data_IF_430873041933
#
_entry.id   IF_430873041933
#
_cell.length_a   1.000
_cell.length_b   1.000
_cell.length_c   1.000
_cell.angle_alpha   90.00
_cell.angle_beta   90.00
_cell.angle_gamma   90.00
#
_symmetry.space_group_name_H-M   'P 1'
#
loop_
_entity.id
_entity.type
_entity.pdbx_description
1 polymer ?
#
# COMPACT_ATOMS: atom_id res chain seq x y z
N UNK A 1 -11.85 18.75 31.94
CA UNK A 1 -12.02 17.74 30.81
C UNK A 1 -12.01 18.16 29.27
N UNK A 2 -10.80 17.74 28.57
CA UNK A 2 -10.96 17.67 27.52
C UNK A 2 -11.59 16.05 26.66
N UNK A 3 -12.83 16.64 26.24
CA UNK A 3 -13.86 15.05 25.47
C UNK A 3 -12.60 15.13 24.43
N UNK A 4 -11.77 14.23 24.17
CA UNK A 4 -10.58 13.16 23.30
C UNK A 4 -11.96 12.73 22.29
N UNK A 5 -12.90 14.12 21.34
CA UNK A 5 -13.63 13.45 20.21
C UNK A 5 -12.86 13.28 18.98
N UNK A 6 -12.19 11.95 18.97
CA UNK A 6 -11.53 11.43 17.80
C UNK A 6 -12.03 11.51 16.79
N UNK A 7 -11.62 12.52 15.58
CA UNK A 7 -12.83 12.65 14.24
C UNK A 7 -13.43 11.09 14.37
N UNK A 8 -14.67 11.34 14.01
CA UNK A 8 -15.32 10.11 13.60
C UNK A 8 -14.86 9.36 11.99
N UNK A 9 -13.98 8.59 11.56
CA UNK A 9 -14.13 8.11 10.04
C UNK A 9 -15.35 7.62 9.72
N UNK A 10 -15.69 8.52 8.80
CA UNK A 10 -16.99 7.73 8.24
C UNK A 10 -17.07 6.81 7.24
N UNK A 11 -18.11 5.92 6.95
CA UNK A 11 -17.73 4.81 5.98
C UNK A 11 -18.66 5.45 4.93
N UNK A 12 -17.96 5.18 4.01
CA UNK A 12 -19.05 5.52 2.50
C UNK A 12 -18.53 4.35 2.17
N UNK A 13 -20.18 4.58 0.80
CA UNK A 13 -20.30 3.52 -0.01
C UNK A 13 -19.94 4.23 -1.68
N UNK A 14 -19.35 3.88 -2.42
CA UNK A 14 -18.58 4.13 -3.31
C UNK A 14 -18.71 3.35 -4.71
N UNK A 15 -18.81 3.65 -5.99
CA UNK A 15 -18.49 3.13 -6.92
C UNK A 15 -17.09 2.18 -6.97
N UNK A 16 -16.43 1.26 -7.12
CA UNK A 16 -15.45 0.89 -7.18
C UNK A 16 -14.88 1.31 -8.38
N UNK A 17 -15.64 0.92 -9.56
CA UNK A 17 -14.78 1.74 -11.05
C UNK A 17 -14.41 3.53 -11.17
N UNK A 18 -15.19 4.05 -10.38
CA UNK A 18 -14.79 5.86 -10.13
C UNK A 18 -13.04 5.60 -8.95
N UNK A 19 -12.78 4.39 -8.53
CA UNK A 19 -11.54 4.68 -7.54
C UNK A 19 -10.44 4.75 -8.94
N UNK A 20 -9.43 5.14 -8.78
CA UNK A 20 -8.11 5.47 -9.57
C UNK A 20 -6.81 4.63 -8.44
N UNK A 21 -6.61 3.93 -9.08
CA UNK A 21 -4.98 3.61 -8.83
C UNK A 21 -3.80 4.72 -9.22
N UNK A 22 -3.22 4.68 -8.66
CA UNK A 22 -2.06 5.67 -8.61
C UNK A 22 -1.37 4.91 -9.36
N UNK A 23 -0.61 4.88 -10.60
CA UNK A 23 0.75 4.07 -10.78
C UNK A 23 1.80 4.36 -9.49
N UNK A 24 2.97 3.29 -9.45
CA UNK A 24 3.96 3.24 -8.64
C UNK A 24 3.66 3.68 -7.15
N UNK A 25 2.65 4.40 -6.86
CA UNK A 25 1.66 4.43 -5.70
C UNK A 25 2.07 3.43 -4.47
N UNK A 26 1.52 1.93 -4.92
CA UNK A 26 2.04 0.81 -4.14
C UNK A 26 3.31 0.13 -4.63
N UNK A 27 3.92 -0.75 -3.82
CA UNK A 27 5.03 -1.20 -3.90
C UNK A 27 4.97 -2.75 -4.06
N UNK A 28 3.84 -2.87 -3.44
CA UNK A 28 3.18 -4.06 -4.18
C UNK A 28 3.22 -4.50 -5.23
N UNK A 29 3.24 -5.75 -6.04
CA UNK A 29 3.75 -6.02 -7.74
C UNK A 29 2.74 -7.66 -7.66
N UNK A 30 2.78 -8.43 -6.60
CA UNK A 30 1.77 -9.52 -6.82
C UNK A 30 0.85 -9.31 -5.63
N UNK A 31 -0.38 -9.43 -5.68
CA UNK A 31 -2.16 -9.35 -5.84
C UNK A 31 -2.35 -10.67 -5.53
N UNK A 32 -2.10 -11.76 -5.52
CA UNK A 32 -3.22 -13.23 -5.69
C UNK A 32 -4.28 -12.97 -5.22
N UNK A 33 -4.93 -12.42 -5.94
CA UNK A 33 -6.40 -12.19 -5.76
C UNK A 33 -7.70 -13.23 -6.11
N UNK A 34 -7.11 -14.47 -6.29
CA UNK A 34 -8.12 -15.09 -6.94
C UNK A 34 -9.09 -15.93 -6.15
N UNK A 35 -8.64 -16.48 -4.69
CA UNK A 35 -9.33 -16.38 -3.52
C UNK A 35 -10.15 -15.55 -3.24
N UNK A 36 -9.37 -14.11 -3.17
CA UNK A 36 -10.03 -12.98 -2.46
C UNK A 36 -11.39 -12.42 -3.68
N UNK A 37 -11.27 -13.16 -4.56
CA UNK A 37 -11.97 -12.68 -5.82
C UNK A 37 -13.29 -13.30 -5.13
N UNK A 38 -13.55 -14.83 -4.98
CA UNK A 38 -14.44 -16.19 -4.65
C UNK A 38 -15.06 -15.34 -3.24
N UNK A 39 -14.59 -15.25 -2.74
CA UNK A 39 -14.74 -14.25 -0.90
C UNK A 39 -15.40 -13.11 -1.28
N UNK A 40 -15.38 -12.29 -1.93
CA UNK A 40 -15.78 -11.20 -2.41
C UNK A 40 -17.08 -11.33 -3.54
N UNK A 41 -17.04 -12.34 -3.93
CA UNK A 41 -18.17 -12.85 -4.88
C UNK A 41 -19.23 -13.16 -4.00
N UNK A 42 -19.35 -14.14 -3.12
CA UNK A 42 -19.65 -14.68 -1.41
C UNK A 42 -20.46 -13.45 -0.74
N UNK A 43 -19.71 -12.96 -0.07
CA UNK A 43 -19.95 -12.21 0.51
C UNK A 43 -20.11 -10.48 0.78
N UNK A 44 -19.32 -10.11 -0.06
CA UNK A 44 -18.90 -8.37 -0.14
C UNK A 44 -17.68 -7.89 0.06
N UNK A 45 -17.35 -7.15 -0.31
CA UNK A 45 -15.84 -6.49 0.42
C UNK A 45 -16.60 -6.44 2.19
N UNK A 46 -15.94 -6.80 2.97
CA UNK A 46 -16.11 -7.11 4.13
C UNK A 46 -14.98 -5.36 4.70
N UNK A 47 -13.45 -5.42 4.52
CA UNK A 47 -13.08 -4.24 5.03
C UNK A 47 -13.24 -2.96 3.74
N UNK A 48 -13.26 -2.23 4.90
CA UNK A 48 -13.38 -0.97 3.55
C UNK A 48 -11.56 -0.47 2.97
N UNK A 49 -11.78 -0.24 1.78
CA UNK A 49 -10.70 0.36 1.19
C UNK A 49 -10.40 2.06 1.63
N UNK A 50 -9.13 2.10 1.53
CA UNK A 50 -9.17 3.51 1.78
C UNK A 50 -8.54 4.31 1.01
N UNK A 51 -9.61 5.85 0.52
CA UNK A 51 -9.64 6.52 -0.77
C UNK A 51 -9.02 8.26 -0.17
N UNK A 52 -8.80 8.59 -0.77
CA UNK A 52 -8.43 10.33 -0.87
C UNK A 52 -9.55 10.60 -2.30
N UNK A 53 -10.86 11.75 -1.96
CA UNK A 53 -11.19 12.44 -2.76
C UNK A 53 -10.75 13.17 -4.15
N UNK A 54 -11.06 13.42 -4.84
CA UNK A 54 -10.59 14.34 -5.80
C UNK A 54 -11.57 14.67 -7.28
N UNK A 55 -11.36 16.07 -7.72
CA UNK A 55 -11.94 16.11 -9.08
C UNK A 55 -10.87 15.70 -10.58
N UNK A 56 -11.72 15.14 -11.54
CA UNK A 56 -11.26 15.15 -12.37
C UNK A 56 -11.05 15.95 -13.38
N UNK A 57 -10.39 16.31 -14.50
CA UNK A 57 -10.68 17.25 -15.47
C UNK A 57 -11.89 17.57 -15.87
N UNK A 58 -12.83 16.78 -15.99
CA UNK A 58 -14.04 16.79 -16.54
C UNK A 58 -14.50 17.16 -15.73
N UNK A 59 -14.77 17.52 -14.06
CA UNK A 59 -15.10 17.99 -13.06
C UNK A 59 -15.39 16.89 -12.01
N UNK A 60 -15.54 15.49 -12.94
CA UNK A 60 -16.44 14.37 -12.12
C UNK A 60 -15.76 14.03 -10.14
N UNK A 61 -16.46 13.38 -9.75
CA UNK A 61 -16.05 13.06 -8.80
C UNK A 61 -15.20 11.64 -8.41
N UNK A 62 -14.20 11.35 -8.57
CA UNK A 62 -13.25 10.18 -8.50
C UNK A 62 -12.47 10.18 -7.40
N UNK A 63 -11.84 8.76 -7.25
CA UNK A 63 -11.34 8.36 -5.70
C UNK A 63 -9.92 8.10 -6.07
N UNK A 64 -8.98 8.46 -5.36
CA UNK A 64 -7.75 8.09 -5.11
C UNK A 64 -7.18 7.08 -4.31
N UNK A 65 -7.26 5.88 -4.57
CA UNK A 65 -6.72 5.12 -3.85
C UNK A 65 -5.52 5.29 -3.14
N UNK A 66 -5.85 4.94 -1.54
CA UNK A 66 -4.61 4.67 -0.76
C UNK A 66 -4.36 3.56 -0.27
N UNK A 67 -4.92 2.50 0.23
CA UNK A 67 -5.48 1.19 0.76
C UNK A 67 -5.79 0.61 0.52
N UNK A 68 -6.11 -0.76 -0.21
CA UNK A 68 -6.45 -2.26 -0.33
C UNK A 68 -6.52 -2.21 -1.69
N UNK A 69 -5.44 -2.06 -2.28
CA UNK A 69 -5.51 -2.53 -3.67
C UNK A 69 -5.83 -4.02 -4.09
N UNK A 70 -5.59 -5.16 -3.31
CA UNK A 70 -5.87 -6.00 -3.49
C UNK A 70 -7.44 -6.32 -3.82
N UNK A 71 -8.19 -6.02 -2.57
CA UNK A 71 -9.76 -5.80 -2.20
C UNK A 71 -9.87 -4.97 -3.64
N UNK A 72 -9.59 -3.72 -4.36
CA UNK A 72 -10.26 -2.86 -5.49
C UNK A 72 -9.95 -3.98 -6.22
N UNK A 73 -8.49 -4.63 -6.56
CA UNK A 73 -8.27 -5.40 -8.39
C UNK A 73 -9.33 -7.15 -8.38
N UNK A 74 -9.31 -7.06 -6.99
CA UNK A 74 -10.96 -8.48 -7.09
C UNK A 74 -12.44 -8.22 -7.11
N UNK A 75 -12.34 -7.37 -6.33
CA UNK A 75 -13.89 -6.80 -7.17
C UNK A 75 -13.94 -6.17 -7.76
N UNK A 76 -12.98 -5.59 -8.66
CA UNK A 76 -13.42 -5.33 -10.49
C UNK A 76 -13.34 -6.45 -11.30
N UNK A 77 -12.40 -7.46 -11.03
CA UNK A 77 -12.79 -8.85 -12.01
C UNK A 77 -13.87 -9.68 -11.55
N UNK A 78 -14.24 -9.43 -10.01
CA UNK A 78 -15.47 -10.13 -9.46
C UNK A 78 -16.69 -9.72 -10.85
N UNK A 79 -16.98 -7.86 -10.38
CA UNK A 79 -17.24 -7.92 -11.21
C UNK A 79 -17.55 -8.02 -13.01
N UNK A 80 -16.24 -7.81 -13.60
CA UNK A 80 -16.32 -8.60 -15.11
C UNK A 80 -17.14 -9.80 -15.25
N UNK A 81 -16.79 -10.60 -14.38
CA UNK A 81 -17.38 -12.50 -14.09
C UNK A 81 -18.60 -12.55 -14.08
N UNK A 82 -19.59 -11.40 -13.98
CA UNK A 82 -20.77 -11.03 -13.56
C UNK A 82 -21.38 -10.83 -12.17
N UNK A 83 -20.53 -10.26 -11.20
CA UNK A 83 -20.83 -10.37 -10.00
C UNK A 83 -21.61 -8.32 -9.92
N UNK A 84 -22.68 -8.59 -9.25
CA UNK A 84 -23.58 -7.84 -9.04
C UNK A 84 -23.39 -7.12 -8.23
N UNK A 85 -22.02 -6.23 -7.94
CA UNK A 85 -21.41 -5.08 -7.02
C UNK A 85 -21.19 -3.92 -6.82
N UNK A 86 -22.64 -3.33 -6.75
CA UNK A 86 -22.93 -1.83 -7.16
C UNK A 86 -22.13 -0.97 -6.32
N UNK A 87 -21.45 -1.39 -5.50
CA UNK A 87 -20.49 -0.28 -3.92
C UNK A 87 -20.17 -0.74 -2.99
N UNK A 88 -18.39 -0.73 -2.61
CA UNK A 88 -17.71 -1.06 -1.77
C UNK A 88 -17.56 0.31 -0.62
N UNK A 89 -17.29 -0.38 0.29
CA UNK A 89 -17.20 0.21 1.68
C UNK A 89 -15.62 1.04 1.41
N UNK A 90 -15.67 2.01 1.69
CA UNK A 90 -14.43 3.53 1.49
C UNK A 90 -14.44 4.15 2.93
N UNK A 91 -13.49 4.61 3.61
CA UNK A 91 -12.66 5.32 4.25
C UNK A 91 -12.00 6.54 3.25
N UNK A 92 -12.77 7.69 3.87
CA UNK A 92 -12.15 8.73 3.09
C UNK A 92 -11.35 9.78 4.21
N UNK A 93 -10.13 9.63 3.58
CA UNK A 93 -8.77 10.98 3.54
C UNK A 93 -9.34 12.03 3.38
N UNK A 94 -8.71 13.11 4.40
CA UNK A 94 -9.14 14.74 3.35
C UNK A 94 -8.76 14.91 2.40
N UNK A 95 -9.12 16.04 1.64
CA UNK A 95 -8.78 16.13 0.20
C UNK A 95 -7.10 16.35 0.03
N UNK A 96 -6.74 17.61 0.93
CA UNK A 96 -5.37 18.03 1.01
C UNK A 96 -4.34 17.44 2.06
N UNK A 97 -4.80 16.23 2.57
CA UNK A 97 -3.83 15.26 2.73
C UNK A 97 -2.36 14.68 1.89
N UNK A 98 -1.24 15.51 2.61
CA UNK A 98 -0.40 15.48 1.93
C UNK A 98 -0.02 13.81 1.50
N UNK A 99 1.05 14.03 0.28
CA UNK A 99 1.21 12.71 -0.22
C UNK A 99 2.53 11.77 0.75
N UNK A 100 2.98 12.20 1.48
CA UNK A 100 4.09 12.18 2.64
C UNK A 100 3.12 11.37 3.68
N UNK A 101 1.84 11.81 4.01
CA UNK A 101 1.19 11.26 5.01
C UNK A 101 -0.19 9.89 4.66
N UNK A 102 -0.34 9.72 2.92
CA UNK A 102 -0.69 8.73 2.44
C UNK A 102 -0.03 7.63 2.10
N UNK A 103 1.61 8.12 1.65
CA UNK A 103 2.66 6.96 1.91
C UNK A 103 2.74 5.96 3.08
N UNK A 104 2.71 6.95 4.34
CA UNK A 104 2.77 6.23 5.60
C UNK A 104 1.27 5.66 6.26
N UNK A 105 0.19 6.30 6.13
CA UNK A 105 -0.82 5.42 6.09
C UNK A 105 -0.68 4.09 5.35
N UNK A 106 -0.49 4.06 3.89
CA UNK A 106 -0.77 2.86 3.27
C UNK A 106 0.63 1.69 3.93
N UNK A 107 2.06 2.14 4.64
CA UNK A 107 2.95 1.15 5.43
C UNK A 107 2.31 0.61 7.11
N UNK A 108 1.27 1.71 7.37
CA UNK A 108 0.85 1.36 8.67
C UNK A 108 -0.40 0.59 8.75
N UNK A 109 -1.20 0.87 8.11
CA UNK A 109 -2.59 0.27 7.17
C UNK A 109 -2.53 -1.53 6.98
N UNK A 110 -1.49 -1.86 6.76
CA UNK A 110 -0.76 -3.01 5.74
C UNK A 110 -1.54 -3.91 7.00
N UNK A 111 -2.84 -4.23 7.01
CA UNK A 111 -3.74 -5.60 7.83
C UNK A 111 -3.74 -6.44 6.47
N UNK A 112 -3.28 -7.61 7.01
CA UNK A 112 -3.88 -8.99 6.32
C UNK A 112 -2.04 -9.79 5.69
N UNK A 113 -1.09 -8.75 5.23
CA UNK A 113 0.37 -9.60 4.95
C UNK A 113 0.91 -8.23 4.75
N UNK A 114 2.14 -8.54 5.57
CA UNK A 114 3.01 -7.45 6.15
C UNK A 114 3.98 -6.90 4.81
N UNK A 115 4.62 -5.78 4.86
CA UNK A 115 5.26 -5.44 3.39
C UNK A 115 6.87 -6.76 3.80
N UNK A 116 7.38 -7.19 2.29
CA UNK A 116 8.77 -7.92 2.31
C UNK A 116 9.68 -6.68 2.96
N UNK A 117 10.49 -6.87 3.37
CA UNK A 117 11.44 -5.82 3.45
C UNK A 117 12.13 -5.25 2.25
N UNK A 118 12.11 -6.11 0.98
CA UNK A 118 12.54 -5.39 -0.08
C UNK A 118 11.17 -4.26 -0.71
N UNK A 119 9.96 -4.64 -0.54
CA UNK A 119 8.54 -3.58 -0.40
C UNK A 119 8.74 -2.13 0.54
N UNK A 120 9.73 -3.20 1.66
CA UNK A 120 9.80 -1.65 2.56
C UNK A 120 10.96 -0.83 2.13
N UNK A 121 12.33 -1.48 1.62
CA UNK A 121 13.24 -0.28 0.97
C UNK A 121 13.12 0.13 0.39
N UNK A 122 12.04 0.08 -1.25
CA UNK A 122 11.34 0.80 -2.25
C UNK A 122 10.94 1.91 -1.15
N UNK A 123 9.79 1.67 -0.64
CA UNK A 123 8.75 2.88 0.48
C UNK A 123 10.36 3.90 1.14
N UNK A 124 11.22 3.44 1.59
CA UNK A 124 11.99 4.00 2.85
C UNK A 124 12.61 4.72 1.67
N UNK A 125 13.36 4.18 0.25
CA UNK A 125 14.07 4.91 -0.76
C UNK A 125 13.22 6.29 -1.43
N UNK A 126 11.70 6.06 -1.24
CA UNK A 126 10.76 7.50 -1.40
C UNK A 126 11.20 8.35 -0.49
N UNK A 127 11.32 8.04 0.63
CA UNK A 127 11.13 9.27 2.01
C UNK A 127 12.31 9.78 1.71
N UNK A 128 13.45 8.90 1.67
CA UNK A 128 14.85 9.61 1.20
C UNK A 128 14.71 10.44 0.05
N UNK A 129 14.48 9.83 -1.04
CA UNK A 129 14.39 10.60 -2.89
C UNK A 129 13.66 12.01 -2.55
N UNK A 130 12.27 11.65 -2.12
CA UNK A 130 11.11 12.53 -2.18
C UNK A 130 11.27 13.45 -1.43
N UNK A 131 11.65 13.32 -0.14
CA UNK A 131 11.30 14.49 0.91
C UNK A 131 12.59 14.24 1.78
N UNK A 132 13.28 14.37 1.08
CA UNK A 132 14.92 14.64 1.87
C UNK A 132 15.47 13.63 3.17
N UNK A 133 14.17 12.64 3.68
CA UNK A 133 14.55 12.00 4.71
C UNK A 133 16.14 11.39 5.55
N UNK A 134 16.42 11.48 6.41
CA UNK A 134 17.69 11.06 6.82
C UNK A 134 17.48 8.74 7.00
N UNK A 135 18.48 8.57 7.07
CA UNK A 135 17.82 7.20 7.23
C UNK A 135 17.04 7.02 9.04
N UNK A 136 17.51 8.00 9.69
CA UNK A 136 17.35 8.28 11.36
C UNK A 136 15.64 8.37 11.50
N UNK A 137 15.32 9.52 10.55
CA UNK A 137 14.35 10.11 10.45
C UNK A 137 13.12 8.97 9.93
N UNK A 138 13.72 8.34 8.68
CA UNK A 138 12.94 7.29 8.49
C UNK A 138 12.41 6.08 9.47
N UNK A 139 13.90 5.58 10.36
CA UNK A 139 13.90 4.68 11.14
C UNK A 139 12.70 5.28 12.38
N UNK A 140 13.06 6.57 12.26
CA UNK A 140 11.80 7.36 13.63
C UNK A 140 10.41 6.80 13.60
N UNK A 141 10.18 7.52 11.93
CA UNK A 141 8.87 7.55 11.30
C UNK A 141 8.19 6.45 11.49
N UNK A 142 8.66 5.35 11.38
CA UNK A 142 8.23 4.11 10.76
C UNK A 142 8.67 3.12 12.15
N UNK A 143 8.85 3.64 13.32
CA UNK A 143 8.75 2.69 14.61
C UNK A 143 10.14 1.63 14.19
N UNK A 144 11.53 1.73 13.62
CA UNK A 144 12.17 0.99 13.18
C UNK A 144 13.13 1.44 14.04
N UNK A 145 14.59 0.48 13.81
CA UNK A 145 15.71 1.01 14.14
C UNK A 145 16.35 1.63 12.67
N UNK A 146 17.42 2.41 13.26
CA UNK A 146 18.08 2.67 11.45
C UNK A 146 18.56 1.44 10.94
N UNK A 147 19.91 0.94 11.77
CA UNK A 147 20.02 -0.55 11.37
C UNK A 147 18.99 -1.19 10.42
N UNK A 148 18.03 -0.97 10.61
CA UNK A 148 16.95 -2.18 9.78
C UNK A 148 17.04 -1.06 8.90
N UNK A 149 16.44 0.35 8.86
CA UNK A 149 16.26 0.93 7.71
C UNK A 149 17.64 0.70 6.09
N UNK A 150 19.27 1.36 6.96
CA UNK A 150 20.39 0.70 6.57
C UNK A 150 19.98 -0.61 5.74
N UNK A 151 19.79 -1.31 6.33
CA UNK A 151 19.49 -2.84 5.71
C UNK A 151 18.44 -3.15 4.72
N UNK A 152 17.69 -2.72 5.12
CA UNK A 152 16.63 -2.78 3.52
C UNK A 152 17.45 -2.03 2.20
N UNK A 153 17.92 -0.85 2.54
CA UNK A 153 17.82 0.11 1.72
C UNK A 153 19.34 -0.55 0.75
N UNK A 154 20.46 -1.47 1.80
CA UNK A 154 21.11 -2.19 1.07
C UNK A 154 19.95 -3.87 -0.14
N UNK A 155 19.52 -3.61 0.42
CA UNK A 155 18.66 -4.63 -1.35
C UNK A 155 18.77 -3.88 -2.03
N UNK A 156 18.58 -2.37 -2.73
CA UNK A 156 18.34 -2.03 -3.71
C UNK A 156 19.40 -1.75 -4.11
N UNK A 157 20.83 -1.68 -3.29
CA UNK A 157 22.28 -1.98 -4.10
C UNK A 157 22.66 -2.91 -5.28
N UNK A 158 21.98 -4.48 -4.92
CA UNK A 158 22.14 -5.57 -5.39
C UNK A 158 22.00 -5.23 -6.95
N UNK A 159 22.32 -6.32 -7.19
CA UNK A 159 22.16 -6.41 -8.81
C UNK A 159 20.99 -6.18 -9.93
N UNK A 160 20.30 -6.11 -10.50
CA UNK A 160 19.00 -5.86 -10.73
C UNK A 160 18.29 -7.60 -11.16
N UNK A 161 19.09 -8.53 -11.27
CA UNK A 161 18.71 -9.68 -11.65
C UNK A 161 18.19 -10.53 -10.16
N UNK A 162 18.87 -10.00 -9.00
CA UNK A 162 18.54 -10.44 -7.76
C UNK A 162 17.03 -9.60 -7.21
N UNK A 163 17.49 -8.31 -7.63
CA UNK A 163 16.12 -7.94 -7.19
C UNK A 163 14.73 -7.90 -7.95
N UNK A 164 15.20 -8.40 -9.16
CA UNK A 164 13.56 -9.14 -9.73
C UNK A 164 13.66 -10.17 -9.02
N UNK A 165 14.25 -10.98 -8.72
CA UNK A 165 13.73 -12.34 -8.12
C UNK A 165 13.19 -12.30 -6.57
N UNK A 166 13.69 -11.08 -5.76
CA UNK A 166 12.97 -10.50 -4.63
C UNK A 166 11.92 -9.65 -4.55
N UNK A 167 11.57 -9.42 -5.86
CA UNK A 167 10.19 -8.31 -6.25
C UNK A 167 9.27 -9.82 -6.48
N UNK A 168 9.47 -10.73 -7.38
CA UNK A 168 8.82 -12.06 -7.44
C UNK A 168 8.59 -12.94 -5.95
N UNK A 169 9.40 -12.53 -5.11
CA UNK A 169 9.12 -13.24 -4.60
C UNK A 169 10.11 -15.09 -4.22
N UNK A 170 10.71 -14.79 -5.50
CA UNK A 170 11.44 -16.48 -5.91
C UNK A 170 12.79 -16.34 -4.63
N UNK A 171 13.17 -15.18 -4.77
CA UNK A 171 14.05 -15.37 -3.21
C UNK A 171 13.89 -15.05 -2.04
N UNK A 172 14.26 -15.08 -0.80
CA UNK A 172 14.18 -14.35 0.38
C UNK A 172 15.41 -13.81 0.62
N UNK A 173 14.54 -12.81 1.41
CA UNK A 173 15.89 -11.28 1.70
C UNK A 173 17.34 -12.25 2.79
N UNK A 174 16.86 -13.13 3.93
CA UNK A 174 17.49 -14.04 4.05
C UNK A 174 18.42 -14.46 3.60
N UNK A 175 18.25 -15.17 2.66
CA UNK A 175 18.88 -15.81 1.53
C UNK A 175 19.90 -15.12 0.86
N UNK A 176 19.53 -13.88 0.17
CA UNK A 176 20.52 -13.29 -0.07
C UNK A 176 21.59 -12.44 0.75
N UNK A 177 21.07 -12.08 1.35
CA UNK A 177 21.97 -11.81 3.02
C UNK A 177 23.03 -12.71 3.07
N UNK A 178 22.73 -14.26 3.50
CA UNK A 178 23.82 -15.19 3.34
C UNK A 178 25.04 -15.18 2.33
N UNK A 179 24.30 -15.05 0.67
CA UNK A 179 25.06 -14.85 -0.14
C UNK A 179 26.02 -14.15 -0.37
N UNK A 180 25.45 -12.83 -0.49
CA UNK A 180 25.95 -11.30 -0.50
C UNK A 180 27.58 -10.83 1.07
N UNK A 181 27.66 -11.86 1.81
CA UNK A 181 28.05 -11.44 3.10
C UNK A 181 27.26 -9.74 3.61
N UNK A 182 26.01 -9.60 3.74
CA UNK A 182 25.52 -8.47 4.20
C UNK A 182 24.35 -8.91 5.72
N UNK A 183 25.45 -9.75 6.20
CA UNK A 183 24.83 -9.84 8.25
C UNK A 183 25.99 -9.17 8.62
N UNK A 184 26.59 -8.12 8.24
CA UNK A 184 27.75 -7.42 9.39
C UNK A 184 26.97 -6.30 9.81
#
# INVERSE_FOLDING_TARGET
METNITKRTDIYNIDPRNVVVVDNFNVRRDFAIDELKEQIKAQGVLNPITVVPFKDEDGNEKYRLVDGERRLRATLAAISEGADIKRVKALFLPRNTKEEDLLIEQMMRNEGKNFTEYEQAIMFQRFRDKFGYTQSEIASKFCKSATFVGRCLSLLELAPEIQEKLEKGEISTGAVRQIVGLNK
#
